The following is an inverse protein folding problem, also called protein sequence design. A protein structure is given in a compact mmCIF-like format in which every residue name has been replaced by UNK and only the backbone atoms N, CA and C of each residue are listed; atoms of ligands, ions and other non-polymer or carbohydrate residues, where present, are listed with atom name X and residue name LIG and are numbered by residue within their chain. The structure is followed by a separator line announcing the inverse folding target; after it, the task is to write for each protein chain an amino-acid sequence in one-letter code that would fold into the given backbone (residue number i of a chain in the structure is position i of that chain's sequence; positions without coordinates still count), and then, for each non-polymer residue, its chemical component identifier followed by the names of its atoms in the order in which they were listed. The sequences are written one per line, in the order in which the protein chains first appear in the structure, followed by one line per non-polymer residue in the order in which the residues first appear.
data_IF_436908258422
#
_entry.id   IF_436908258422
#
_cell.length_a   1.000
_cell.length_b   1.000
_cell.length_c   1.000
_cell.angle_alpha   90.00
_cell.angle_beta   90.00
_cell.angle_gamma   90.00
#
_symmetry.space_group_name_H-M   'P 1'
#
loop_
_entity.id
_entity.type
_entity.pdbx_description
1 polymer ?
#
# COMPACT_ATOMS: atom_id res chain seq x y z
N UNK A 1 -18.39 -25.67 -3.39
CA UNK A 1 -19.31 -24.83 -3.04
C UNK A 1 -20.15 -25.03 -4.77
N UNK A 2 -21.50 -25.05 -4.75
CA UNK A 2 -22.34 -25.19 -6.15
C UNK A 2 -22.96 -23.85 -6.21
N UNK A 3 -22.84 -23.35 -7.33
CA UNK A 3 -23.63 -21.73 -6.92
C UNK A 3 -24.76 -22.08 -8.61
N UNK A 4 -25.79 -21.43 -8.45
CA UNK A 4 -26.85 -21.74 -8.89
C UNK A 4 -27.54 -20.07 -9.34
N UNK A 5 -27.65 -19.71 -10.59
CA UNK A 5 -27.97 -18.24 -10.70
C UNK A 5 -29.28 -18.23 -11.85
N UNK A 6 -30.40 -17.46 -11.79
CA UNK A 6 -31.07 -17.60 -12.91
C UNK A 6 -30.42 -16.37 -13.94
N UNK A 7 -29.64 -15.67 -13.30
CA UNK A 7 -29.23 -14.64 -15.13
C UNK A 7 -27.19 -14.82 -14.55
N UNK A 8 -26.89 -14.59 -15.48
CA UNK A 8 -25.45 -14.53 -15.70
C UNK A 8 -24.53 -13.65 -14.99
N UNK A 9 -23.58 -14.20 -13.69
CA UNK A 9 -22.81 -13.32 -12.74
C UNK A 9 -21.14 -13.91 -12.93
N UNK A 10 -20.34 -12.87 -12.58
CA UNK A 10 -18.97 -13.69 -12.40
C UNK A 10 -19.03 -14.71 -10.75
N UNK A 11 -19.35 -15.77 -11.38
CA UNK A 11 -19.34 -16.80 -10.24
C UNK A 11 -18.11 -17.09 -9.66
N UNK A 12 -16.59 -17.00 -10.42
CA UNK A 12 -15.75 -16.79 -9.45
C UNK A 12 -15.54 -15.42 -8.67
N UNK A 13 -15.86 -14.79 -8.50
CA UNK A 13 -16.19 -13.54 -7.54
C UNK A 13 -16.84 -13.51 -6.21
N UNK A 14 -18.00 -14.88 -6.47
CA UNK A 14 -18.79 -15.17 -5.43
C UNK A 14 -18.05 -16.37 -4.70
N UNK A 15 -17.35 -17.23 -5.30
CA UNK A 15 -16.52 -18.16 -5.09
C UNK A 15 -15.48 -17.85 -4.03
N UNK A 16 -14.63 -16.45 -4.74
CA UNK A 16 -13.43 -15.64 -3.65
C UNK A 16 -13.96 -14.94 -2.60
N UNK A 17 -15.28 -13.94 -2.40
CA UNK A 17 -15.68 -14.11 -1.42
C UNK A 17 -16.19 -14.86 -0.81
N UNK A 18 -16.96 -15.87 -0.68
CA UNK A 18 -17.05 -17.41 0.15
C UNK A 18 -16.20 -17.75 0.87
N UNK A 19 -15.41 -17.99 0.06
CA UNK A 19 -13.56 -18.15 0.76
C UNK A 19 -13.29 -17.71 1.47
N UNK A 20 -13.41 -16.32 1.86
CA UNK A 20 -12.86 -15.69 2.08
C UNK A 20 -13.98 -14.82 3.68
N UNK A 21 -14.93 -14.52 3.19
CA UNK A 21 -15.70 -14.08 4.35
C UNK A 21 -17.04 -14.86 4.67
N UNK A 22 -17.69 -16.01 4.37
CA UNK A 22 -18.30 -16.78 4.38
C UNK A 22 -17.86 -18.66 4.09
N UNK A 23 -16.92 -18.68 4.77
CA UNK A 23 -15.88 -20.13 4.75
C UNK A 23 -17.17 -21.15 4.79
N UNK A 24 -17.77 -20.86 5.77
CA UNK A 24 -19.00 -21.61 6.55
C UNK A 24 -19.83 -22.55 4.99
N UNK A 25 -19.47 -21.67 4.41
CA UNK A 25 -20.70 -21.77 3.02
C UNK A 25 -19.62 -22.85 1.77
N UNK A 26 -18.88 -23.00 1.70
CA UNK A 26 -17.53 -23.37 0.93
C UNK A 26 -18.20 -25.01 0.18
N UNK A 27 -19.07 -25.21 0.78
CA UNK A 27 -19.40 -27.16 0.93
C UNK A 27 -20.91 -26.95 0.31
N UNK A 28 -21.71 -25.74 0.58
CA UNK A 28 -23.02 -26.10 0.39
C UNK A 28 -23.55 -25.68 -1.41
N UNK A 29 -24.47 -25.77 -1.55
CA UNK A 29 -25.35 -25.63 -2.73
C UNK A 29 -26.16 -24.07 -2.55
N UNK A 30 -25.87 -23.19 -3.02
CA UNK A 30 -26.36 -21.91 -2.87
C UNK A 30 -26.85 -21.78 -4.02
N UNK A 31 -28.44 -21.33 -4.11
CA UNK A 31 -29.49 -20.90 -5.64
C UNK A 31 -29.47 -19.38 -5.00
N UNK A 32 -29.35 -18.55 -6.53
CA UNK A 32 -29.94 -16.87 -6.09
C UNK A 32 -30.81 -16.77 -6.86
N UNK A 33 -31.89 -16.67 -6.60
CA UNK A 33 -33.13 -15.81 -7.72
C UNK A 33 -32.94 -14.27 -7.19
N UNK A 34 -32.61 -13.71 -8.56
CA UNK A 34 -32.39 -12.15 -9.21
C UNK A 34 -33.55 -11.73 -10.17
N UNK A 35 -34.73 -10.77 -9.30
CA UNK A 35 -35.48 -10.33 -9.90
C UNK A 35 -35.05 -8.55 -9.76
N UNK A 36 -35.47 -8.24 -11.38
CA UNK A 36 -34.74 -6.53 -11.50
C UNK A 36 -36.48 -6.04 -12.06
N UNK A 37 -37.18 -5.42 -11.34
CA UNK A 37 -38.56 -4.74 -11.30
C UNK A 37 -38.05 -2.98 -11.30
N UNK A 38 -38.53 -2.36 -12.63
CA UNK A 38 -38.37 -1.11 -12.36
C UNK A 38 -36.76 -0.40 -12.09
N UNK A 39 -37.17 0.43 -10.67
CA UNK A 39 -36.04 0.70 -10.17
C UNK A 39 -35.64 0.12 -8.93
N UNK A 40 -36.15 -1.19 -8.62
CA UNK A 40 -35.57 -2.49 -7.49
C UNK A 40 -34.79 -3.35 -7.76
N UNK A 41 -33.37 -4.01 -7.88
CA UNK A 41 -33.09 -5.41 -7.80
C UNK A 41 -33.38 -6.24 -6.59
N UNK A 42 -34.55 -7.41 -6.87
CA UNK A 42 -34.67 -7.94 -5.71
C UNK A 42 -33.48 -9.15 -5.59
N UNK A 43 -32.94 -9.80 -4.41
CA UNK A 43 -32.23 -11.16 -4.66
C UNK A 43 -33.36 -11.98 -3.09
N UNK A 44 -33.76 -12.96 -3.69
CA UNK A 44 -33.17 -14.46 -2.77
C UNK A 44 -32.17 -15.15 -3.09
N UNK A 45 -31.60 -15.43 -1.90
CA UNK A 45 -30.50 -16.45 -1.40
C UNK A 45 -31.18 -17.65 -0.36
N UNK A 46 -30.63 -18.99 -1.36
CA UNK A 46 -31.15 -19.87 -0.55
C UNK A 46 -29.74 -20.88 -0.34
N UNK A 47 -29.75 -21.50 1.18
CA UNK A 47 -28.53 -22.41 1.29
C UNK A 47 -29.28 -23.41 1.74
N UNK A 48 -28.69 -24.30 1.25
CA UNK A 48 -29.01 -26.34 1.05
C UNK A 48 -29.15 -26.95 2.67
N UNK A 49 -27.65 -26.40 2.62
CA UNK A 49 -27.19 -26.91 3.81
C UNK A 49 -27.46 -26.57 5.28
N UNK A 50 -27.47 -24.98 5.18
CA UNK A 50 -28.27 -24.67 6.03
C UNK A 50 -29.68 -24.13 6.46
N UNK A 51 -30.47 -24.73 5.48
CA UNK A 51 -31.71 -25.09 5.13
C UNK A 51 -32.83 -23.71 5.46
N UNK A 52 -31.86 -22.56 4.83
CA UNK A 52 -32.42 -21.17 5.70
C UNK A 52 -32.50 -20.54 3.97
N UNK A 53 -33.44 -19.80 3.94
CA UNK A 53 -33.49 -18.28 2.70
C UNK A 53 -33.12 -17.27 3.28
N UNK A 54 -33.13 -16.10 2.71
CA UNK A 54 -33.62 -15.01 2.93
C UNK A 54 -33.71 -14.51 1.60
N UNK A 55 -34.59 -12.77 2.05
CA UNK A 55 -35.01 -12.43 0.65
C UNK A 55 -34.80 -10.87 0.45
N UNK A 56 -34.01 -10.20 0.07
CA UNK A 56 -33.83 -8.62 0.19
C UNK A 56 -33.61 -7.93 -0.95
N UNK A 57 -33.97 -6.42 -1.11
CA UNK A 57 -33.92 -5.80 -2.32
C UNK A 57 -33.28 -4.71 -1.95
N UNK A 58 -32.81 -3.74 -2.80
CA UNK A 58 -32.37 -2.06 -2.99
C UNK A 58 -32.82 -1.60 -3.96
N UNK A 59 -32.52 -0.24 -4.14
CA UNK A 59 -32.52 0.53 -5.43
C UNK A 59 -32.05 0.07 -6.89
N UNK A 60 -32.15 0.01 -8.02
CA UNK A 60 -31.16 0.41 -9.11
C UNK A 60 -30.45 1.51 -8.71
N UNK A 61 -29.39 1.33 -8.53
CA UNK A 61 -28.21 2.43 -8.35
C UNK A 61 -27.61 2.72 -10.06
N UNK A 62 -27.83 2.10 -10.87
CA UNK A 62 -27.17 2.31 -12.58
C UNK A 62 -26.00 2.30 -12.35
N UNK A 63 -25.30 3.28 -13.09
CA UNK A 63 -23.88 4.04 -13.46
C UNK A 63 -23.48 4.05 -12.58
N UNK A 64 -24.18 4.31 -11.30
CA UNK A 64 -22.77 4.52 -10.07
C UNK A 64 -22.33 3.61 -9.22
N UNK A 65 -22.88 1.96 -9.62
CA UNK A 65 -21.85 1.36 -9.16
C UNK A 65 -21.78 0.20 -10.82
N UNK A 66 -20.90 -0.49 -10.61
CA UNK A 66 -20.14 -1.15 -11.88
C UNK A 66 -21.33 -2.74 -11.76
N UNK A 67 -21.19 -3.14 -10.75
CA UNK A 67 -21.49 -4.92 -10.23
C UNK A 67 -21.78 -4.69 -9.50
N UNK A 68 -23.60 -4.17 -9.47
CA UNK A 68 -24.51 -3.93 -8.02
C UNK A 68 -25.30 -5.27 -7.88
N UNK A 69 -25.52 -6.37 -9.03
CA UNK A 69 -26.30 -7.34 -8.71
C UNK A 69 -25.37 -8.54 -7.87
N UNK A 70 -23.54 -8.30 -8.52
CA UNK A 70 -22.80 -9.50 -7.82
C UNK A 70 -22.12 -9.36 -6.58
N UNK A 71 -22.48 -7.52 -6.43
CA UNK A 71 -21.96 -7.41 -4.95
C UNK A 71 -23.33 -7.31 -4.17
N UNK A 72 -24.46 -7.45 -4.54
CA UNK A 72 -25.73 -8.35 -3.55
C UNK A 72 -25.68 -9.34 -3.94
N UNK A 73 -24.91 -10.36 -4.66
CA UNK A 73 -25.28 -11.99 -4.48
C UNK A 73 -23.98 -11.94 -3.09
N UNK A 74 -23.06 -11.14 -2.84
CA UNK A 74 -22.15 -11.14 -2.02
C UNK A 74 -22.53 -11.13 -0.64
N UNK A 75 -23.57 -9.61 -0.76
CA UNK A 75 -24.20 -9.45 0.60
C UNK A 75 -25.13 -10.65 1.36
N UNK A 76 -25.89 -11.02 -0.20
CA UNK A 76 -26.77 -12.45 0.48
C UNK A 76 -25.59 -13.54 1.34
N UNK A 77 -25.17 -13.51 0.63
CA UNK A 77 -24.03 -14.55 1.33
C UNK A 77 -23.71 -13.97 3.13
N UNK A 78 -23.41 -12.66 3.22
CA UNK A 78 -23.25 -12.49 4.81
C UNK A 78 -24.67 -12.12 5.46
N UNK A 79 -25.04 -11.85 4.54
CA UNK A 79 -27.15 -12.07 5.63
C UNK A 79 -27.12 -13.56 6.23
N UNK A 80 -27.29 -14.37 5.14
CA UNK A 80 -27.69 -15.90 5.05
C UNK A 80 -27.07 -16.00 6.58
N UNK A 81 -25.80 -15.75 6.74
CA UNK A 81 -24.70 -16.29 7.97
C UNK A 81 -25.21 -15.19 9.09
N UNK A 82 -25.88 -14.02 9.29
CA UNK A 82 -25.67 -13.27 9.87
C UNK A 82 -24.15 -13.02 10.44
N UNK A 83 -23.53 -12.06 9.22
CA UNK A 83 -22.56 -11.97 9.57
C UNK A 83 -22.21 -10.64 9.71
N UNK A 84 -21.25 -9.44 10.29
CA UNK A 84 -20.83 -8.35 10.16
C UNK A 84 -19.74 -8.20 10.48
N UNK A 85 -19.19 -7.69 9.65
CA UNK A 85 -18.03 -6.87 9.40
C UNK A 85 -17.57 -5.23 9.15
N UNK A 86 -16.58 -4.55 9.95
CA UNK A 86 -16.34 -2.75 9.68
C UNK A 86 -16.47 -2.90 8.63
N UNK A 87 -15.98 -3.37 7.43
CA UNK A 87 -15.80 -3.38 6.31
C UNK A 87 -17.33 -3.45 5.18
N UNK A 88 -17.92 -4.25 6.12
CA UNK A 88 -19.06 -5.16 5.35
C UNK A 88 -18.77 -6.07 4.16
N UNK A 89 -19.50 -5.51 2.84
CA UNK A 89 -19.14 -6.49 1.76
C UNK A 89 -17.90 -5.97 1.08
N UNK A 90 -16.89 -5.19 1.67
CA UNK A 90 -15.83 -4.33 0.65
C UNK A 90 -14.71 -5.41 1.07
N UNK A 91 -14.06 -6.32 0.00
CA UNK A 91 -13.24 -7.27 0.23
C UNK A 91 -12.23 -6.36 -0.68
N UNK A 92 -12.29 -5.78 -1.30
CA UNK A 92 -11.25 -4.96 -2.06
C UNK A 92 -10.00 -4.01 -1.16
N UNK A 93 -8.75 -4.54 -1.93
CA UNK A 93 -7.57 -3.64 -1.17
C UNK A 93 -7.53 -2.07 -0.98
N UNK A 94 -8.42 -1.25 -1.96
CA UNK A 94 -8.73 0.21 -1.98
C UNK A 94 -10.33 0.42 -1.36
N UNK A 95 -10.46 0.90 -0.66
CA UNK A 95 -11.75 1.18 -0.20
C UNK A 95 -11.86 2.52 -0.27
N UNK A 96 -10.89 3.35 -0.44
CA UNK A 96 -11.44 4.52 -0.76
C UNK A 96 -11.29 4.93 -2.25
N UNK A 97 -11.16 4.00 -2.80
CA UNK A 97 -11.32 3.70 -4.42
C UNK A 97 -12.92 3.90 -4.87
N UNK A 98 -13.81 3.19 -3.87
CA UNK A 98 -14.83 2.77 -3.96
C UNK A 98 -15.88 4.08 -4.03
N UNK A 99 -15.36 5.08 -2.49
CA UNK A 99 -16.20 6.49 -2.11
C UNK A 99 -15.63 7.65 -3.32
N UNK A 100 -14.39 7.77 -3.58
CA UNK A 100 -13.98 8.59 -4.90
C UNK A 100 -15.13 8.03 -6.51
N UNK A 101 -15.15 6.72 -6.54
CA UNK A 101 -16.06 6.58 -7.88
C UNK A 101 -17.42 6.59 -7.58
N UNK A 102 -17.94 6.74 -6.94
CA UNK A 102 -19.34 7.39 -6.31
C UNK A 102 -19.70 8.94 -6.36
N UNK A 103 -18.33 9.65 -6.37
CA UNK A 103 -18.13 10.99 -5.84
C UNK A 103 -18.11 11.44 -7.59
N UNK A 104 -17.39 10.44 -8.00
CA UNK A 104 -17.35 10.70 -9.86
C UNK A 104 -18.61 10.51 -10.33
N UNK A 105 -19.20 9.62 -10.09
CA UNK A 105 -20.59 9.38 -10.48
C UNK A 105 -21.66 10.14 -10.02
N UNK A 106 -21.35 11.39 -9.57
CA UNK A 106 -22.71 12.33 -9.20
C UNK A 106 -23.36 11.99 -7.89
N UNK A 107 -22.47 11.43 -7.06
CA UNK A 107 -22.75 11.19 -5.55
C UNK A 107 -22.14 12.56 -5.04
N UNK A 108 -23.03 13.06 -3.80
CA UNK A 108 -22.64 13.86 -2.63
C UNK A 108 -21.87 13.36 -1.53
N UNK A 109 -21.35 13.48 -0.67
CA UNK A 109 -21.42 12.48 0.22
C UNK A 109 -21.87 12.29 1.09
N UNK A 110 -23.58 12.77 1.48
CA UNK A 110 -24.67 12.21 2.12
C UNK A 110 -25.13 10.90 1.42
N UNK A 111 -25.20 10.99 -0.33
CA UNK A 111 -25.28 9.96 -0.89
C UNK A 111 -24.23 9.32 -0.82
N UNK A 112 -23.72 9.43 -0.86
CA UNK A 112 -22.05 8.14 -0.86
C UNK A 112 -22.19 7.12 0.76
N UNK A 113 -22.63 8.40 1.61
CA UNK A 113 -22.73 7.35 3.17
C UNK A 113 -23.72 6.71 2.53
N UNK A 114 -24.72 7.03 2.75
CA UNK A 114 -25.88 5.98 2.42
C UNK A 114 -25.38 4.68 1.81
N UNK A 115 -24.97 4.95 0.18
CA UNK A 115 -24.78 3.71 -0.06
C UNK A 115 -23.89 3.15 0.31
N UNK A 116 -22.89 3.29 1.17
CA UNK A 116 -21.61 2.47 1.72
C UNK A 116 -22.57 2.11 3.36
N UNK A 117 -23.25 2.66 4.04
CA UNK A 117 -23.75 2.56 4.85
C UNK A 117 -24.93 0.65 4.73
N UNK A 118 -26.11 1.23 3.78
CA UNK A 118 -27.30 0.23 3.74
C UNK A 118 -26.89 -0.42 2.67
N UNK A 119 -25.90 0.05 2.00
CA UNK A 119 -25.63 -1.27 0.85
C UNK A 119 -24.51 -1.91 0.76
N UNK A 120 -23.54 -1.66 1.08
CA UNK A 120 -22.58 -1.78 1.50
C UNK A 120 -22.14 -2.59 3.12
N UNK A 121 -22.54 -2.10 3.79
CA UNK A 121 -22.67 -2.63 5.11
C UNK A 121 -21.14 -1.96 5.73
N UNK A 122 -21.07 -1.12 5.31
CA UNK A 122 -19.78 -0.37 5.71
C UNK A 122 -20.03 0.54 7.16
N UNK A 123 -19.33 0.09 8.50
CA UNK A 123 -20.10 0.82 9.52
C UNK A 123 -19.48 2.34 9.51
N UNK A 124 -20.09 3.42 10.41
CA UNK A 124 -20.16 4.77 9.85
C UNK A 124 -18.90 5.15 10.65
N UNK A 125 -18.08 4.49 11.71
CA UNK A 125 -16.52 4.13 11.80
C UNK A 125 -15.45 4.53 10.51
N UNK A 126 -15.52 3.57 9.66
CA UNK A 126 -14.89 3.20 8.34
C UNK A 126 -14.89 3.93 7.52
N UNK A 127 -16.56 4.43 7.48
CA UNK A 127 -17.02 5.66 6.34
C UNK A 127 -16.22 6.90 6.56
N UNK A 128 -16.14 7.24 8.06
CA UNK A 128 -15.68 8.14 8.67
C UNK A 128 -14.13 8.64 8.08
N UNK A 129 -13.73 7.65 8.50
CA UNK A 129 -12.24 6.91 7.88
C UNK A 129 -11.97 7.09 6.44
N UNK A 130 -12.57 6.81 5.86
CA UNK A 130 -12.60 6.87 4.09
C UNK A 130 -12.87 8.26 3.89
N UNK A 131 -13.61 8.99 4.24
CA UNK A 131 -13.95 10.48 3.72
C UNK A 131 -12.97 11.38 4.39
N UNK A 132 -12.40 10.73 5.56
CA UNK A 132 -11.42 12.25 5.99
C UNK A 132 -10.04 11.65 4.76
N UNK A 133 -9.87 10.62 4.79
CA UNK A 133 -9.02 10.02 3.51
C UNK A 133 -8.52 10.31 2.11
N UNK A 134 -10.19 10.53 1.55
CA UNK A 134 -10.38 11.04 0.50
C UNK A 134 -10.49 12.40 0.25
N UNK A 135 -10.84 12.87 1.08
CA UNK A 135 -10.75 14.70 1.34
C UNK A 135 -9.39 15.25 1.11
N UNK A 136 -8.55 14.68 1.63
CA UNK A 136 -7.04 15.00 1.57
C UNK A 136 -6.55 14.54 0.72
N UNK A 137 -6.78 13.42 0.37
CA UNK A 137 -6.47 12.72 -1.54
C UNK A 137 -6.85 13.72 -2.64
N UNK A 138 -7.64 14.25 -2.52
CA UNK A 138 -8.24 14.84 -3.44
C UNK A 138 -8.01 16.42 -3.12
N UNK A 139 -7.30 16.61 -2.71
CA UNK A 139 -6.50 18.04 -2.30
C UNK A 139 -5.01 17.80 -2.79
N UNK A 140 -4.25 16.68 -3.18
CA UNK A 140 -3.16 16.33 -3.76
C UNK A 140 -2.39 15.85 -4.70
N UNK A 141 -3.63 14.65 -5.37
CA UNK A 141 -3.88 13.89 -6.41
C UNK A 141 -3.57 14.91 -7.73
N UNK A 142 -2.64 14.41 -8.99
CA UNK A 142 -1.96 15.07 -9.60
C UNK A 142 -2.44 13.82 -10.61
N UNK A 143 -2.91 14.10 -11.87
CA UNK A 143 -2.72 13.09 -13.21
C UNK A 143 -1.84 13.46 -14.35
N UNK A 144 -1.36 15.08 -14.08
CA UNK A 144 -0.45 15.79 -14.83
C UNK A 144 0.85 15.61 -15.58
N UNK A 145 1.28 15.17 -13.97
CA UNK A 145 2.78 15.21 -13.44
C UNK A 145 2.74 13.48 -13.50
N UNK A 146 4.25 12.93 -13.15
CA UNK A 146 4.64 11.37 -13.25
C UNK A 146 4.92 11.14 -11.60
N UNK A 147 5.31 10.09 -11.51
CA UNK A 147 6.13 9.82 -10.23
C UNK A 147 7.26 8.85 -10.44
N UNK A 148 8.56 8.97 -9.83
CA UNK A 148 9.83 7.92 -9.97
C UNK A 148 9.92 7.24 -9.12
N UNK A 149 10.02 6.26 -9.18
CA UNK A 149 10.21 5.30 -8.38
C UNK A 149 11.65 4.44 -8.61
N UNK A 150 12.53 4.52 -7.43
CA UNK A 150 14.13 3.48 -7.42
C UNK A 150 14.08 2.70 -6.36
N UNK A 151 13.97 1.58 -7.08
CA UNK A 151 14.65 0.19 -6.06
C UNK A 151 15.68 -0.45 -5.88
N UNK A 152 15.91 -0.23 -4.66
CA UNK A 152 17.64 -0.72 -4.53
C UNK A 152 17.23 -2.19 -3.66
N UNK A 153 17.62 -3.01 -4.78
CA UNK A 153 17.01 -5.02 -4.39
C UNK A 153 18.41 -5.01 -3.11
N UNK A 154 18.78 -4.44 -2.18
CA UNK A 154 19.53 -4.75 -1.33
C UNK A 154 19.15 -4.47 -0.08
N UNK A 155 19.66 -5.62 0.87
CA UNK A 155 19.56 -5.17 2.28
C UNK A 155 20.85 -5.78 3.26
N UNK A 156 20.89 -5.43 4.43
CA UNK A 156 22.19 -5.93 4.99
C UNK A 156 21.70 -7.30 5.77
N UNK A 157 20.08 -7.92 5.95
CA UNK A 157 19.67 -9.19 6.23
C UNK A 157 18.71 -8.89 5.75
N UNK A 158 17.88 -10.35 5.58
CA UNK A 158 16.41 -10.36 5.02
C UNK A 158 15.47 -10.67 5.83
N UNK A 159 14.95 -9.66 6.83
CA UNK A 159 13.56 -10.36 7.51
C UNK A 159 12.23 -11.09 7.03
N UNK A 160 12.06 -11.49 8.11
CA UNK A 160 10.97 -12.66 8.26
C UNK A 160 9.66 -12.28 7.00
N UNK A 161 9.11 -11.07 7.76
CA UNK A 161 8.22 -10.39 7.11
C UNK A 161 8.31 -9.90 5.72
N UNK A 162 8.84 -9.63 5.71
CA UNK A 162 9.72 -8.40 4.08
C UNK A 162 8.67 -9.35 3.07
N UNK A 163 8.38 -8.39 2.61
CA UNK A 163 8.04 -8.81 0.80
C UNK A 163 8.65 -8.18 -0.06
N UNK A 164 9.17 -7.69 -0.06
CA UNK A 164 10.32 -6.76 -0.58
C UNK A 164 11.24 -7.73 -1.80
N UNK A 165 11.25 -7.20 -3.06
CA UNK A 165 12.73 -8.11 -3.24
C UNK A 165 13.92 -7.67 -2.90
N UNK A 166 14.78 -8.08 -1.75
CA UNK A 166 15.80 -8.12 -0.87
C UNK A 166 16.69 -8.94 -0.78
N UNK A 167 17.77 -8.56 -1.13
CA UNK A 167 19.28 -9.73 -1.15
C UNK A 167 20.27 -9.20 -0.09
N UNK A 168 20.46 -10.32 0.46
CA UNK A 168 21.73 -9.50 1.14
C UNK A 168 22.75 -9.27 0.41
N UNK A 169 23.35 -8.44 0.72
CA UNK A 169 24.63 -7.19 0.67
C UNK A 169 25.90 -8.44 0.71
N UNK A 170 26.21 -8.80 1.50
CA UNK A 170 27.21 -9.91 1.87
C UNK A 170 26.83 -11.46 1.90
N UNK A 171 25.70 -11.48 0.95
CA UNK A 171 25.62 -12.96 0.40
C UNK A 171 25.89 -13.18 -0.85
N UNK A 172 25.79 -14.55 -1.43
CA UNK A 172 25.97 -14.37 -2.77
C UNK A 172 25.58 -13.87 -3.99
N UNK A 173 25.19 -12.85 -4.16
CA UNK A 173 24.06 -11.85 -4.83
C UNK A 173 25.16 -10.52 -4.98
N UNK A 174 24.99 -10.44 -3.52
CA UNK A 174 25.91 -9.13 -3.31
C UNK A 174 27.15 -9.05 -4.14
N UNK A 175 27.69 -10.02 -4.72
CA UNK A 175 28.97 -9.72 -5.63
C UNK A 175 28.81 -8.98 -7.16
N UNK A 176 26.94 -8.69 -7.38
CA UNK A 176 26.28 -8.05 -8.61
C UNK A 176 26.05 -6.56 -8.11
N UNK A 177 26.53 -6.17 -6.86
CA UNK A 177 25.97 -4.79 -6.15
C UNK A 177 26.98 -3.76 -7.03
N UNK A 178 28.03 -3.60 -7.19
CA UNK A 178 29.16 -2.86 -7.88
C UNK A 178 28.20 -2.04 -9.52
N UNK A 179 28.00 -3.64 -10.32
CA UNK A 179 27.49 -3.38 -11.72
C UNK A 179 25.98 -3.41 -11.30
N UNK A 180 24.90 -3.34 -10.47
CA UNK A 180 24.07 -2.58 -10.33
C UNK A 180 23.53 -1.59 -9.88
N UNK A 181 25.16 -0.74 -9.18
CA UNK A 181 25.33 1.11 -9.32
C UNK A 181 25.49 1.27 -10.79
N UNK A 182 26.52 0.52 -11.20
CA UNK A 182 26.54 0.92 -13.09
C UNK A 182 25.54 0.93 -13.66
N UNK A 183 24.60 -0.27 -13.69
CA UNK A 183 23.64 -0.25 -14.42
C UNK A 183 22.61 0.83 -14.50
N UNK A 184 22.31 1.10 -12.99
CA UNK A 184 21.20 2.38 -12.13
C UNK A 184 21.50 3.62 -12.48
N UNK A 185 22.92 4.28 -12.51
CA UNK A 185 23.44 5.53 -13.04
C UNK A 185 23.15 5.29 -15.00
N UNK A 186 23.45 4.62 -15.55
CA UNK A 186 23.11 4.35 -17.01
C UNK A 186 21.37 4.47 -17.17
N UNK A 187 20.47 3.62 -16.10
CA UNK A 187 18.91 3.82 -16.22
C UNK A 187 18.52 5.42 -16.05
N UNK A 188 19.09 6.20 -15.22
CA UNK A 188 18.81 7.46 -14.41
C UNK A 188 19.34 8.22 -15.85
N UNK A 189 19.93 7.93 -16.49
CA UNK A 189 20.40 9.07 -17.66
C UNK A 189 19.70 8.53 -19.26
N UNK A 190 19.78 7.57 -19.31
CA UNK A 190 18.53 7.10 -20.18
C UNK A 190 17.17 7.61 -20.34
N UNK A 191 16.48 7.10 -18.75
CA UNK A 191 15.51 8.13 -18.35
C UNK A 191 15.28 9.41 -18.28
N UNK A 192 16.04 10.14 -17.77
CA UNK A 192 16.22 11.67 -17.71
C UNK A 192 16.22 12.19 -19.33
N UNK A 193 16.92 11.37 -20.09
CA UNK A 193 17.06 11.90 -21.93
C UNK A 193 15.38 11.80 -22.03
N UNK A 194 15.39 10.45 -21.96
CA UNK A 194 13.70 10.48 -22.44
C UNK A 194 12.67 11.28 -21.92
N UNK A 195 12.74 11.85 -20.54
CA UNK A 195 11.54 12.99 -20.08
C UNK A 195 12.11 14.41 -20.54
N UNK A 196 12.83 14.55 -20.53
CA UNK A 196 13.26 16.01 -21.35
C UNK A 196 13.16 15.82 -22.67
N UNK A 197 13.27 15.09 -23.63
CA UNK A 197 12.84 14.47 -24.88
C UNK A 197 11.51 15.04 -24.92
N UNK A 198 10.41 14.17 -24.22
CA UNK A 198 9.45 14.27 -24.33
C UNK A 198 8.17 15.19 -23.06
N UNK A 199 9.01 15.73 -22.84
CA UNK A 199 8.35 16.91 -22.01
C UNK A 199 7.75 16.45 -20.51
N UNK A 200 8.52 15.64 -20.30
CA UNK A 200 7.77 14.40 -18.90
C UNK A 200 8.07 15.57 -17.86
N UNK A 201 6.82 15.90 -16.65
CA UNK A 201 7.46 16.32 -15.38
C UNK A 201 6.92 15.18 -14.45
N UNK A 202 8.20 14.88 -13.89
CA UNK A 202 7.77 14.88 -12.44
C UNK A 202 7.48 15.30 -10.99
N UNK A 203 6.44 14.71 -10.58
CA UNK A 203 6.41 15.48 -9.43
C UNK A 203 6.60 14.74 -7.75
N UNK A 204 6.79 13.48 -7.83
CA UNK A 204 7.43 13.40 -7.03
C UNK A 204 8.63 12.07 -7.08
N UNK A 205 9.72 11.73 -6.19
CA UNK A 205 10.70 10.77 -5.97
C UNK A 205 10.82 9.91 -4.95
N UNK A 206 10.64 8.85 -5.03
CA UNK A 206 10.72 7.92 -3.87
C UNK A 206 12.29 7.02 -4.50
N UNK A 207 12.97 6.52 -3.25
CA UNK A 207 13.95 5.28 -3.08
C UNK A 207 13.28 4.53 -2.24
N UNK A 208 13.42 3.37 -2.60
CA UNK A 208 12.74 2.17 -1.72
C UNK A 208 13.62 0.75 -2.35
N UNK A 209 12.31 -0.24 -1.74
CA UNK A 209 12.91 -1.81 -2.35
C UNK A 209 13.43 -2.84 -1.18
N UNK A 210 14.50 -3.05 -1.16
CA UNK A 210 15.16 -3.39 -0.13
C UNK A 210 15.52 -2.79 0.87
N UNK A 211 16.61 -1.91 0.93
CA UNK A 211 16.60 -0.89 2.02
C UNK A 211 18.07 0.26 0.85
N UNK A 212 17.74 1.14 0.20
CA UNK A 212 18.67 2.22 -0.41
C UNK A 212 19.72 2.74 0.34
N UNK A 213 19.51 2.50 1.85
CA UNK A 213 20.74 3.18 2.39
C UNK A 213 21.67 1.86 2.75
N UNK A 214 21.76 0.93 2.05
CA UNK A 214 22.94 0.21 1.57
C UNK A 214 24.01 0.50 0.83
N UNK A 215 23.64 1.53 0.40
CA UNK A 215 24.35 2.28 -1.28
C UNK A 215 25.75 2.76 0.27
N UNK A 216 26.52 2.32 -0.10
CA UNK A 216 27.87 3.15 0.09
C UNK A 216 27.92 4.59 -0.12
N UNK A 217 28.54 5.24 0.56
CA UNK A 217 28.56 6.56 0.96
C UNK A 217 28.62 7.30 -0.39
N UNK A 218 30.12 6.85 -0.72
CA UNK A 218 30.43 7.08 -2.65
C UNK A 218 29.24 7.06 -3.44
N UNK A 219 28.71 5.55 -3.58
CA UNK A 219 27.69 5.37 -4.83
C UNK A 219 26.20 5.91 -4.31
N UNK A 220 25.81 6.27 -3.06
CA UNK A 220 24.89 7.46 -3.05
C UNK A 220 25.15 8.76 -3.14
N UNK A 221 26.22 8.83 -3.13
CA UNK A 221 26.33 10.39 -3.73
C UNK A 221 26.67 10.70 -5.09
N UNK A 222 26.93 9.24 -6.18
CA UNK A 222 26.43 9.06 -7.37
C UNK A 222 25.51 8.77 -7.89
N UNK A 223 24.62 8.15 -7.67
CA UNK A 223 23.14 8.08 -7.87
C UNK A 223 22.24 9.62 -7.58
N UNK A 224 22.55 10.03 -6.29
CA UNK A 224 22.01 11.04 -6.23
C UNK A 224 22.63 12.35 -7.34
N UNK A 225 23.82 12.89 -7.37
CA UNK A 225 24.36 13.18 -7.97
C UNK A 225 23.75 13.08 -9.74
N UNK A 226 23.63 11.66 -9.91
CA UNK A 226 23.33 11.51 -11.39
C UNK A 226 21.94 12.12 -11.48
N UNK A 227 20.92 11.44 -10.71
CA UNK A 227 19.52 11.79 -10.78
C UNK A 227 19.55 13.65 -10.56
N UNK A 228 19.65 14.16 -10.20
CA UNK A 228 19.68 15.55 -10.21
C UNK A 228 20.33 16.33 -11.40
N UNK A 229 21.31 15.44 -11.91
CA UNK A 229 21.53 16.17 -13.28
C UNK A 229 21.01 16.12 -14.63
N UNK A 230 20.13 14.93 -14.29
CA UNK A 230 18.81 14.13 -15.15
C UNK A 230 17.70 14.76 -15.25
N UNK A 231 17.18 14.84 -14.19
CA UNK A 231 15.70 14.91 -13.34
C UNK A 231 15.27 16.63 -13.19
N UNK A 232 14.55 16.86 -13.80
CA UNK A 232 13.65 18.83 -13.74
C UNK A 232 13.07 18.60 -12.26
N UNK A 233 13.86 19.49 -11.44
CA UNK A 233 13.65 19.26 -10.07
C UNK A 233 12.45 20.01 -9.88
N UNK A 234 11.98 21.49 -10.69
CA UNK A 234 11.15 22.36 -10.89
C UNK A 234 10.03 22.19 -10.40
N UNK A 235 9.54 21.01 -10.96
CA UNK A 235 8.04 20.52 -10.63
C UNK A 235 7.77 19.34 -9.64
N UNK A 236 9.05 19.03 -9.29
CA UNK A 236 8.79 17.99 -8.09
C UNK A 236 8.49 18.19 -6.33
N UNK A 237 7.40 17.70 -5.83
CA UNK A 237 6.90 18.48 -4.65
C UNK A 237 7.48 17.53 -3.79
N UNK A 238 7.94 16.27 -3.88
CA UNK A 238 8.23 15.54 -2.51
C UNK A 238 9.70 14.51 -2.89
N UNK A 239 10.39 14.67 -2.49
CA UNK A 239 11.79 13.60 -2.36
C UNK A 239 11.66 12.82 -1.38
N UNK A 240 11.66 11.74 -1.01
CA UNK A 240 11.47 10.65 -0.48
C UNK A 240 12.48 9.41 -0.53
N UNK A 241 13.03 9.43 0.88
CA UNK A 241 14.07 8.05 0.30
C UNK A 241 13.91 7.05 1.48
N UNK A 242 13.62 5.78 1.37
CA UNK A 242 13.61 4.90 2.63
C UNK A 242 14.74 4.57 3.40
N UNK A 243 14.87 5.30 4.85
CA UNK A 243 16.05 5.16 5.25
C UNK A 243 15.57 3.88 6.56
N UNK A 244 14.92 2.68 6.29
CA UNK A 244 14.31 2.01 7.00
C UNK A 244 15.07 1.25 7.94
N UNK A 245 16.20 1.47 7.95
CA UNK A 245 17.16 0.33 8.58
C UNK A 245 18.23 1.37 9.30
N UNK A 246 18.69 1.34 10.41
CA UNK A 246 19.73 2.30 11.39
C UNK A 246 20.24 1.65 11.22
N UNK A 247 20.62 0.05 11.04
CA UNK A 247 22.38 -0.27 10.69
C UNK A 247 22.77 -0.73 9.08
N UNK A 248 22.36 0.66 8.64
CA UNK A 248 22.34 0.80 6.99
C UNK A 248 22.96 2.35 6.86
N UNK A 249 22.65 3.08 7.90
CA UNK A 249 22.72 4.75 8.03
C UNK A 249 23.96 5.47 9.21
N UNK A 250 24.67 6.42 9.18
CA UNK A 250 25.18 7.02 9.48
C UNK A 250 24.30 8.31 9.17
N UNK A 251 25.15 9.58 10.02
CA UNK A 251 25.63 11.22 9.77
C UNK A 251 25.88 11.26 8.35
N UNK A 252 27.23 10.63 8.04
CA UNK A 252 27.67 11.47 6.21
C UNK A 252 26.78 10.96 5.60
N UNK A 253 25.78 9.64 5.15
CA UNK A 253 24.84 9.45 4.66
C UNK A 253 23.55 10.31 4.50
N UNK A 254 23.20 10.74 6.11
CA UNK A 254 21.97 12.33 6.00
C UNK A 254 22.84 13.57 5.54
N UNK A 255 23.97 13.81 5.83
CA UNK A 255 24.11 14.83 4.91
C UNK A 255 24.18 14.83 3.23
N UNK A 256 24.44 13.56 3.27
CA UNK A 256 24.51 13.58 1.36
C UNK A 256 23.19 13.67 0.65
N UNK A 257 22.60 13.04 1.77
CA UNK A 257 20.56 12.77 1.42
C UNK A 257 20.61 14.76 1.50
N UNK A 258 20.54 14.90 1.96
CA UNK A 258 20.03 16.75 2.33
C UNK A 258 20.65 17.46 1.00
N UNK A 259 21.89 17.00 0.82
CA UNK A 259 23.19 17.72 0.32
C UNK A 259 22.22 17.56 -1.44
N UNK A 260 21.51 16.84 -1.43
CA UNK A 260 21.15 16.48 -2.86
C UNK A 260 19.80 16.49 -2.83
N UNK A 261 19.16 17.32 -1.73
CA UNK A 261 17.28 17.65 -2.08
C UNK A 261 16.49 16.50 -1.71
N UNK A 262 16.88 15.90 -0.75
CA UNK A 262 16.20 14.66 -0.54
C UNK A 262 15.02 15.52 0.91
N UNK A 263 13.99 15.22 0.87
CA UNK A 263 13.04 16.32 1.98
C UNK A 263 12.41 15.24 3.12
N UNK A 264 12.48 14.32 2.87
CA UNK A 264 11.48 13.17 3.93
C UNK A 264 12.64 11.70 3.75
N UNK A 265 12.69 11.10 5.09
CA UNK A 265 13.24 10.36 5.37
C UNK A 265 12.23 8.73 5.99
N UNK A 266 12.10 7.87 5.43
CA UNK A 266 11.34 6.54 6.22
C UNK A 266 12.52 6.30 7.18
N UNK A 267 12.55 6.49 8.65
CA UNK A 267 12.87 5.56 9.57
C UNK A 267 12.26 4.95 10.54
N UNK A 268 12.08 3.93 10.16
CA UNK A 268 11.42 2.44 10.68
C UNK A 268 11.68 1.54 11.69
N UNK A 269 11.42 1.72 13.16
CA UNK A 269 11.54 0.90 13.81
C UNK A 269 11.14 -0.35 13.43
N UNK A 270 9.55 -0.39 13.42
CA UNK A 270 9.14 -1.99 13.25
C UNK A 270 8.25 -2.12 14.42
N UNK A 271 9.09 -2.04 15.12
CA UNK A 271 8.77 -2.20 16.82
C UNK A 271 9.63 -2.16 17.49
N UNK A 272 9.56 -1.35 18.58
CA UNK A 272 10.78 -1.30 19.74
C UNK A 272 11.06 -2.81 20.49
N UNK A 273 10.48 -3.53 20.52
CA UNK A 273 10.54 -4.56 21.04
C UNK A 273 11.79 -5.28 20.71
N UNK A 274 13.05 -5.84 21.25
CA UNK A 274 14.00 -6.58 21.05
C UNK A 274 14.01 -7.80 20.85
N UNK A 275 13.22 -8.98 21.26
CA UNK A 275 12.92 -9.78 21.15
C UNK A 275 11.86 -10.07 19.80
N UNK A 276 10.86 -9.49 19.38
CA UNK A 276 9.90 -9.61 18.63
C UNK A 276 10.64 -9.09 17.44
N UNK A 277 11.56 -8.01 17.38
CA UNK A 277 12.90 -7.99 16.39
C UNK A 277 13.52 -8.83 15.88
N UNK A 278 13.62 -9.54 17.23
CA UNK A 278 14.67 -10.59 17.01
C UNK A 278 13.98 -12.14 16.17
N UNK A 279 12.92 -12.07 16.47
CA UNK A 279 11.90 -13.53 15.79
C UNK A 279 11.76 -13.27 14.45
N UNK A 280 11.45 -12.11 13.92
CA UNK A 280 11.76 -11.73 12.88
C UNK A 280 13.28 -11.57 11.89
N UNK A 281 13.91 -11.87 12.68
CA UNK A 281 15.34 -11.52 12.10
C UNK A 281 15.74 -9.99 11.55
N UNK A 282 15.27 -9.16 12.23
CA UNK A 282 15.96 -8.06 12.34
C UNK A 282 16.76 -7.53 13.46
N UNK A 283 17.82 -6.87 12.91
CA UNK A 283 18.75 -6.07 13.88
C UNK A 283 18.26 -4.55 13.81
N UNK A 284 18.06 -4.35 15.55
CA UNK A 284 17.63 -3.32 16.20
C UNK A 284 18.64 -2.87 17.23
N UNK A 285 19.62 -1.96 16.82
CA UNK A 285 20.17 -0.79 17.71
C UNK A 285 19.87 0.50 18.10
N UNK A 286 18.97 0.60 19.55
CA UNK A 286 18.40 1.75 19.96
C UNK A 286 18.83 2.94 19.97
N UNK A 287 20.37 2.56 20.30
CA UNK A 287 21.48 3.93 20.76
C UNK A 287 21.73 4.59 19.34
N UNK A 288 21.68 3.86 18.33
CA UNK A 288 21.60 4.40 17.23
C UNK A 288 21.05 4.92 16.08
N UNK A 289 19.39 3.83 16.57
CA UNK A 289 18.38 5.09 15.89
C UNK A 289 18.04 6.00 16.58
N UNK A 290 18.43 6.24 17.85
CA UNK A 290 17.94 7.44 18.66
C UNK A 290 19.16 8.64 18.13
N UNK A 291 20.32 8.14 17.96
CA UNK A 291 21.15 9.07 17.52
C UNK A 291 20.96 9.50 16.21
N UNK A 292 20.62 8.80 15.19
CA UNK A 292 20.36 8.65 13.64
C UNK A 292 19.13 9.85 13.59
N UNK A 293 18.07 9.36 14.42
CA UNK A 293 16.61 10.39 14.89
C UNK A 293 17.09 12.14 14.91
N UNK A 294 17.86 12.29 16.21
CA UNK A 294 18.25 13.20 16.39
C UNK A 294 19.06 14.05 15.08
N UNK A 295 20.08 13.50 14.96
CA UNK A 295 20.71 14.22 13.87
C UNK A 295 19.65 14.18 12.27
N UNK A 296 18.97 13.59 12.00
CA UNK A 296 17.91 13.92 11.07
C UNK A 296 16.65 14.64 10.73
N UNK A 297 16.43 15.15 12.17
CA UNK A 297 15.85 16.52 13.12
C UNK A 297 16.31 17.09 12.65
N UNK A 298 17.74 17.48 13.44
CA UNK A 298 18.54 18.56 13.04
C UNK A 298 18.70 19.47 11.29
N UNK A 299 19.01 18.24 10.20
CA UNK A 299 18.73 18.18 9.18
C UNK A 299 17.62 18.78 8.66
N UNK A 300 16.53 18.66 9.48
CA UNK A 300 15.01 18.78 9.06
C UNK A 300 14.24 18.05 8.03
N UNK A 301 14.77 17.28 8.46
CA UNK A 301 14.00 16.34 7.20
C UNK A 301 12.71 15.99 7.86
N UNK A 302 11.61 15.83 6.95
CA UNK A 302 10.46 15.24 7.33
C UNK A 302 10.42 13.96 7.47
N UNK A 303 10.41 13.14 8.98
CA UNK A 303 10.62 11.79 9.23
C UNK A 303 9.13 11.23 9.40
N UNK A 304 8.86 9.95 8.67
CA UNK A 304 8.26 8.94 8.76
C UNK A 304 8.62 7.60 9.31
N UNK A 305 7.79 7.06 10.45
CA UNK A 305 8.17 5.84 10.73
C UNK A 305 7.09 5.03 10.84
N UNK A 306 7.70 3.93 9.94
CA UNK A 306 6.70 2.46 10.08
C UNK A 306 6.50 1.71 10.97
N UNK A 307 5.18 1.29 11.74
CA UNK A 307 5.16 0.27 12.58
C UNK A 307 4.65 -1.11 12.25
N UNK A 308 4.87 -2.57 11.74
CA UNK A 308 4.01 -3.05 12.08
C UNK A 308 3.53 -4.28 13.27
N UNK A 309 1.82 -4.12 13.02
CA UNK A 309 1.65 -4.93 14.16
C UNK A 309 1.14 -6.39 13.83
N UNK A 310 1.22 -7.29 14.54
CA UNK A 310 0.91 -8.75 15.53
C UNK A 310 2.17 -9.40 14.41
N UNK A 311 3.54 -9.25 14.52
CA UNK A 311 4.78 -9.72 14.13
C UNK A 311 4.11 -11.20 15.07
N UNK A 312 5.66 -12.27 14.54
CA UNK A 312 5.12 -13.42 15.28
C UNK A 312 5.58 -13.55 16.70
N UNK A 313 4.45 -13.52 17.31
CA UNK A 313 4.41 -14.35 19.12
C UNK A 313 4.34 -13.00 19.94
N UNK A 314 4.14 -11.25 18.83
CA UNK A 314 3.87 -10.05 19.43
C UNK A 314 2.23 -10.33 20.28
N UNK A 315 2.20 -10.32 21.40
CA UNK A 315 1.70 -9.64 22.33
C UNK A 315 1.11 -8.27 22.65
N UNK A 316 -0.11 -7.98 22.77
CA UNK A 316 -1.16 -7.17 22.80
C UNK A 316 0.10 -5.67 24.16
N UNK A 317 0.31 -6.53 24.94
CA UNK A 317 1.37 -5.74 26.08
C UNK A 317 2.89 -4.51 25.13
N UNK A 318 3.04 -5.63 24.27
CA UNK A 318 4.49 -5.48 23.59
C UNK A 318 4.15 -4.49 22.49
N UNK A 319 2.92 -4.70 21.88
CA UNK A 319 2.74 -3.52 20.81
C UNK A 319 2.12 -2.32 21.24
N UNK A 320 1.25 -2.06 22.93
CA UNK A 320 1.32 -1.26 23.92
C UNK A 320 2.35 -0.38 23.94
N UNK A 321 3.67 -1.33 24.57
CA UNK A 321 4.96 -0.33 24.73
C UNK A 321 5.56 0.61 23.71
N UNK A 322 5.23 -0.84 22.61
CA UNK A 322 5.89 0.41 21.24
C UNK A 322 5.18 1.61 20.60
N UNK A 323 3.73 1.40 21.09
CA UNK A 323 3.17 2.60 20.64
C UNK A 323 3.89 3.32 21.57
N UNK A 324 3.41 3.60 23.07
CA UNK A 324 3.78 4.59 23.87
C UNK A 324 4.74 4.93 23.74
N UNK A 325 5.96 4.53 23.73
CA UNK A 325 7.50 4.59 23.02
C UNK A 325 7.61 6.04 21.96
N UNK A 326 6.48 6.09 21.13
CA UNK A 326 6.31 7.18 19.65
C UNK A 326 6.38 8.83 20.61
N UNK A 327 5.85 8.38 21.83
CA UNK A 327 5.88 9.74 22.51
C UNK A 327 7.14 10.81 22.57
N UNK A 328 8.64 10.08 22.52
CA UNK A 328 9.53 10.21 22.62
C UNK A 328 10.30 10.84 21.16
N UNK A 329 9.06 10.29 20.19
CA UNK A 329 9.91 10.51 18.67
C UNK A 329 9.10 11.65 18.63
N UNK A 330 9.70 13.24 18.26
CA UNK A 330 9.00 14.33 17.16
C UNK A 330 9.16 14.06 15.87
N UNK A 331 7.90 12.67 15.43
CA UNK A 331 8.05 12.40 13.99
C UNK A 331 6.58 13.48 13.08
N UNK A 332 6.72 13.56 11.60
CA UNK A 332 5.88 13.75 10.90
C UNK A 332 5.22 12.85 10.07
N UNK A 333 5.14 11.83 10.60
CA UNK A 333 4.23 10.82 9.70
C UNK A 333 4.56 9.73 10.42
N UNK A 334 3.68 8.80 10.73
CA UNK A 334 3.06 7.71 11.38
C UNK A 334 2.55 6.24 10.52
N UNK A 335 2.88 5.41 9.73
CA UNK A 335 2.62 4.05 9.67
C UNK A 335 2.23 3.14 10.15
N UNK A 336 1.09 3.10 10.11
CA UNK A 336 0.92 1.71 10.96
C UNK A 336 0.55 0.53 9.98
N UNK A 337 1.37 -0.68 9.75
CA UNK A 337 0.94 -1.49 8.87
C UNK A 337 0.35 -2.75 10.02
N UNK A 338 -0.48 -3.86 9.08
CA UNK A 338 -1.48 -4.57 9.78
C UNK A 338 -0.32 -6.08 9.20
N UNK A 339 0.24 -6.87 9.75
CA UNK A 339 0.75 -8.01 9.58
C UNK A 339 0.18 -9.09 8.26
N UNK A 340 0.46 -8.78 7.38
CA UNK A 340 -0.46 -9.71 5.98
C UNK A 340 0.67 -11.11 5.94
N UNK A 341 -0.33 -11.98 6.45
CA UNK A 341 0.65 -13.62 5.53
C UNK A 341 0.68 -13.72 4.61
N UNK A 342 1.73 -14.18 3.65
CA UNK A 342 2.03 -15.04 2.45
C UNK A 342 1.46 -16.72 2.73
N UNK A 343 0.39 -16.75 1.94
CA UNK A 343 -0.08 -18.59 2.04
C UNK A 343 1.58 -18.79 2.16
N UNK A 344 2.34 -18.84 1.19
CA UNK A 344 4.04 -19.38 1.04
C UNK A 344 5.15 -19.26 2.18
N UNK A 345 4.75 -18.84 2.79
CA UNK A 345 6.12 -17.98 4.21
C UNK A 345 5.98 -19.03 5.28
N UNK A 346 7.19 -19.76 6.07
CA UNK A 346 7.14 -20.28 6.79
C UNK A 346 6.14 -19.91 8.32
N UNK A 347 6.16 -18.98 8.14
CA UNK A 347 5.07 -17.67 9.26
C UNK A 347 3.96 -18.31 9.32
N UNK A 348 3.24 -18.80 7.85
CA UNK A 348 1.73 -19.42 7.93
C UNK A 348 1.55 -20.38 8.49
N UNK A 349 3.23 -21.20 8.17
CA UNK A 349 2.70 -23.10 8.49
C UNK A 349 3.06 -23.08 10.12
N UNK A 350 3.82 -22.04 10.74
CA UNK A 350 4.36 -21.76 12.23
C UNK A 350 2.65 -20.90 13.17
N UNK A 351 1.57 -20.60 12.32
CA UNK A 351 0.65 -19.61 13.34
C UNK A 351 -0.10 -20.42 13.61
N UNK A 352 -0.52 -21.50 13.57
CA UNK A 352 -1.52 -22.60 13.97
C UNK A 352 -1.86 -21.72 15.49
N UNK A 353 -1.20 -21.45 16.52
CA UNK A 353 -1.01 -21.61 17.80
C UNK A 353 -0.48 -19.55 17.97
N UNK A 354 -1.34 -19.11 18.01
CA UNK A 354 -0.91 -17.36 18.29
C UNK A 354 -2.20 -16.97 19.31
N UNK A 355 -1.26 -15.95 20.03
CA UNK A 355 -1.74 -15.48 20.69
C UNK A 355 -2.75 -13.87 20.33
N UNK A 356 -4.13 -14.12 20.77
CA UNK A 356 -5.19 -12.94 20.49
C UNK A 356 -4.69 -11.60 20.97
N UNK A 357 -4.80 -10.83 19.75
CA UNK A 357 -4.36 -9.36 20.54
C UNK A 357 -5.32 -8.82 20.52
N UNK A 358 -5.20 -7.72 21.37
CA UNK A 358 -6.87 -6.90 21.87
C UNK A 358 -6.50 -5.62 20.74
N UNK A 359 -7.55 -6.06 19.70
CA UNK A 359 -7.49 -4.87 18.40
C UNK A 359 -7.84 -3.55 18.84
N UNK A 360 -8.92 -3.69 19.77
CA UNK A 360 -9.54 -2.51 20.55
C UNK A 360 -8.84 -1.31 21.25
N UNK A 361 -7.93 -2.65 21.54
CA UNK A 361 -7.45 -1.71 23.10
C UNK A 361 -5.80 -1.01 22.14
N UNK A 362 -5.32 -1.72 21.42
CA UNK A 362 -4.42 -1.46 20.46
C UNK A 362 -4.76 -0.13 19.19
N UNK A 363 -6.45 -0.22 18.70
CA UNK A 363 -6.96 0.71 17.97
C UNK A 363 -7.09 2.48 18.89
N UNK A 364 -7.39 2.27 20.34
CA UNK A 364 -7.80 3.22 20.75
C UNK A 364 -6.51 3.82 21.44
N UNK A 365 -5.11 3.07 21.31
CA UNK A 365 -3.85 3.64 21.75
C UNK A 365 -3.84 4.35 20.32
N UNK A 366 -3.82 3.98 19.02
CA UNK A 366 -3.42 4.64 18.47
C UNK A 366 -3.55 6.06 18.01
N UNK A 367 -5.41 5.88 18.32
CA UNK A 367 -6.04 7.18 18.19
C UNK A 367 -5.78 8.44 19.54
N UNK A 368 -5.24 7.98 20.40
CA UNK A 368 -4.71 8.74 21.32
C UNK A 368 -3.80 9.51 20.68
N UNK A 369 -2.73 8.43 20.45
CA UNK A 369 -0.98 9.13 20.23
C UNK A 369 -1.43 9.74 18.94
N UNK A 370 -2.39 9.58 17.68
CA UNK A 370 -2.31 10.76 16.07
C UNK A 370 -3.08 11.86 17.07
N UNK A 371 -4.14 11.77 18.07
CA UNK A 371 -4.85 13.34 18.53
C UNK A 371 -3.25 14.02 18.97
N UNK A 372 -2.68 13.07 20.28
CA UNK A 372 -1.32 14.07 20.86
C UNK A 372 -0.71 14.54 19.82
N UNK A 373 -0.14 14.22 18.52
CA UNK A 373 0.60 14.30 18.05
C UNK A 373 0.06 15.15 16.87
N UNK A 374 -1.16 15.38 16.91
CA UNK A 374 -2.08 16.50 15.94
C UNK A 374 -1.77 16.22 14.62
N UNK A 375 -2.00 14.53 14.78
CA UNK A 375 -1.92 13.70 12.67
C UNK A 375 -3.63 13.24 12.29
N UNK A 376 -3.69 13.01 11.05
CA UNK A 376 -4.68 12.64 10.85
C UNK A 376 -4.71 11.88 9.57
N UNK A 377 -5.31 10.63 9.45
CA UNK A 377 -5.17 9.63 8.16
C UNK A 377 -5.10 10.26 6.97
N UNK A 378 -4.29 10.51 6.25
CA UNK A 378 -4.32 10.56 4.71
C UNK A 378 -4.01 9.82 3.71
N UNK A 379 -3.92 8.22 4.00
CA UNK A 379 -3.93 7.66 2.94
C UNK A 379 -3.89 5.96 3.53
N UNK A 380 -4.64 5.58 2.87
CA UNK A 380 -5.24 3.60 3.30
C UNK A 380 -5.10 3.01 2.48
N UNK A 381 -4.84 1.42 2.81
CA UNK A 381 -5.30 0.11 2.16
C UNK A 381 -5.01 -1.20 2.71
N UNK A 382 -5.39 -1.48 2.33
CA UNK A 382 -5.95 -3.56 3.08
C UNK A 382 -5.53 -4.17 2.36
N UNK A 383 -4.42 -5.36 2.93
CA UNK A 383 -4.38 -6.44 1.96
C UNK A 383 -4.86 -7.52 2.25
N UNK A 384 -4.65 -8.92 1.02
CA UNK A 384 -5.47 -9.78 1.30
C UNK A 384 -5.04 -10.92 2.69
N UNK A 385 -5.73 -11.37 3.31
CA UNK A 385 -5.32 -12.28 4.21
C UNK A 385 -4.09 -10.92 5.61
N UNK A 386 -4.54 -10.37 5.67
CA UNK A 386 -3.83 -9.33 6.93
C UNK A 386 -5.20 -10.00 8.15
N UNK A 387 -4.49 -10.02 9.46
CA UNK A 387 -4.88 -10.75 10.72
C UNK A 387 -6.37 -9.75 10.55
N UNK A 388 -7.94 -10.58 10.82
CA UNK A 388 -8.67 -9.88 11.09
C UNK A 388 -9.40 -8.69 10.26
N UNK A 389 -9.22 -8.76 8.69
CA UNK A 389 -9.22 -7.90 7.61
C UNK A 389 -9.22 -6.26 8.09
N UNK A 390 -7.98 -6.13 8.82
CA UNK A 390 -7.42 -5.08 9.47
C UNK A 390 -6.89 -3.89 8.49
N UNK A 391 -6.10 -2.78 8.19
CA UNK A 391 -5.92 -1.92 7.38
C UNK A 391 -4.67 -1.35 7.75
N UNK A 392 -3.95 -0.92 6.89
CA UNK A 392 -2.92 0.13 6.83
C UNK A 392 -3.19 1.59 6.52
N UNK A 393 -2.52 2.24 7.91
CA UNK A 393 -3.33 3.62 7.62
C UNK A 393 -1.76 4.70 7.85
N UNK A 394 -2.05 5.67 6.86
CA UNK A 394 -0.64 6.57 7.21
C UNK A 394 -1.37 7.70 7.74
N UNK A 395 -0.67 8.17 8.94
CA UNK A 395 -0.66 9.39 9.95
C UNK A 395 0.08 10.51 9.68
N UNK A 396 -0.41 11.41 9.10
CA UNK A 396 0.44 13.04 9.14
C UNK A 396 -0.01 13.74 10.04
N UNK A 397 1.00 14.79 10.37
CA UNK A 397 0.90 16.40 10.64
C UNK A 397 0.36 16.92 8.96
N UNK A 398 -0.46 18.08 9.00
CA UNK A 398 -1.03 18.91 8.00
C UNK A 398 -0.25 19.31 7.23
N UNK A 399 0.24 19.28 6.04
CA UNK A 399 1.20 19.59 4.95
C UNK A 399 2.20 18.78 4.89
N UNK A 400 2.60 18.04 5.84
CA UNK A 400 3.46 16.90 5.87
C UNK A 400 2.96 15.33 5.13
N UNK A 401 2.27 14.95 4.58
CA UNK A 401 1.83 13.99 3.90
C UNK A 401 3.00 13.52 2.95
N UNK A 402 2.80 12.09 2.91
CA UNK A 402 3.08 11.70 1.13
C UNK A 402 2.62 11.85 0.13
N UNK A 403 3.06 12.40 -0.39
CA UNK A 403 2.04 12.39 -1.98
C UNK A 403 2.13 11.02 -3.05
N UNK A 404 3.80 10.75 -2.60
CA UNK A 404 4.30 9.38 -3.72
C UNK A 404 3.01 8.45 -3.04
N UNK A 405 2.73 8.12 -1.83
CA UNK A 405 1.90 7.16 -1.10
C UNK A 405 0.82 7.41 -1.17
N UNK A 406 -0.11 8.77 -1.24
CA UNK A 406 -1.35 8.73 -2.10
C UNK A 406 -1.34 8.26 -3.25
N UNK A 407 -0.80 9.06 -4.61
CA UNK A 407 -0.88 8.46 -5.66
C UNK A 407 -0.28 6.64 -6.04
N UNK A 408 0.46 6.32 -5.41
CA UNK A 408 1.13 5.17 -6.07
C UNK A 408 -0.43 4.26 -5.38
N UNK A 409 -0.99 4.43 -3.86
CA UNK A 409 -2.04 3.46 -3.50
C UNK A 409 -3.32 3.59 -4.20
N UNK A 410 -3.38 4.88 -4.54
CA UNK A 410 -4.98 5.23 -5.32
C UNK A 410 -4.32 5.25 -6.65
N UNK A 411 -2.95 4.61 -7.39
CA UNK A 411 -3.08 4.21 -8.74
C UNK A 411 -3.73 5.65 -9.70
N UNK A 412 -3.49 6.61 -9.44
CA UNK A 412 -4.25 7.70 -9.98
C UNK A 412 -2.83 8.57 -11.00
N UNK A 413 -1.76 8.60 -10.63
CA UNK A 413 -0.61 8.77 -11.46
C UNK A 413 0.19 7.84 -12.11
N UNK A 414 0.78 7.94 -13.28
CA UNK A 414 1.59 7.30 -14.07
C UNK A 414 3.35 6.63 -13.25
N UNK A 415 3.35 5.48 -12.85
CA UNK A 415 4.89 5.43 -11.90
C UNK A 415 5.94 5.16 -13.19
N UNK A 416 6.64 6.10 -13.39
CA UNK A 416 7.34 5.18 -13.99
C UNK A 416 8.84 4.56 -13.10
N UNK A 417 9.48 3.52 -12.81
CA UNK A 417 10.24 2.92 -11.74
C UNK A 417 11.75 2.35 -12.40
N UNK A 418 13.10 2.88 -11.89
CA UNK A 418 14.04 2.37 -12.30
C UNK A 418 14.55 1.20 -11.03
N UNK A 419 15.65 0.54 -11.00
CA UNK A 419 16.57 0.16 -10.47
C UNK A 419 15.38 -1.02 -10.24
N UNK A 420 16.20 -1.92 -9.62
CA UNK A 420 16.11 -3.81 -9.01
C UNK A 420 14.38 -3.85 -8.43
N UNK A 421 13.25 -4.98 -9.19
CA UNK A 421 12.41 -5.07 -8.78
C UNK A 421 11.19 -3.67 -9.04
N UNK A 422 11.76 -2.57 -9.52
CA UNK A 422 10.75 -1.42 -9.24
C UNK A 422 9.63 -2.07 -10.87
N UNK A 423 8.15 -1.69 -10.41
CA UNK A 423 7.22 -1.72 -10.99
C UNK A 423 6.74 -0.24 -11.81
N UNK A 424 7.16 0.00 -13.46
CA UNK A 424 6.49 1.30 -13.87
C UNK A 424 5.01 0.73 -14.40
N UNK A 425 3.64 1.91 -14.38
CA UNK A 425 2.54 1.42 -14.14
C UNK A 425 2.22 2.64 -15.17
N UNK A 426 0.93 2.53 -16.30
CA UNK A 426 0.56 3.78 -17.31
C UNK A 426 -0.96 3.55 -16.65
N UNK A 427 -1.26 4.62 -15.91
CA UNK A 427 -2.82 4.78 -15.62
C UNK A 427 -3.66 4.67 -17.08
N UNK A 428 -4.56 4.10 -17.60
CA UNK A 428 -5.25 4.84 -18.13
C UNK A 428 -6.79 4.26 -17.68
N UNK A 429 -7.66 6.02 -17.89
CA UNK A 429 -8.60 5.73 -17.65
C UNK A 429 -9.73 5.18 -18.88
N UNK A 430 -10.44 4.03 -18.27
CA UNK A 430 -11.86 3.89 -19.08
C UNK A 430 -12.53 4.05 -19.05
N UNK A 431 -13.33 4.52 -18.22
CA UNK A 431 -14.89 4.99 -17.75
C UNK A 431 -15.03 5.06 -16.27
N UNK A 432 -15.55 6.73 -16.19
CA UNK A 432 -15.71 7.34 -15.31
C UNK A 432 -15.18 6.64 -13.93
N UNK A 433 -14.11 7.10 -13.58
CA UNK A 433 -13.42 6.47 -11.94
C UNK A 433 -12.93 4.87 -12.21
N UNK A 434 -13.51 4.07 -13.24
CA UNK A 434 -12.33 2.78 -13.54
C UNK A 434 -10.96 3.53 -14.60
N UNK A 435 -10.01 2.75 -14.07
CA UNK A 435 -8.60 3.21 -14.62
C UNK A 435 -8.00 1.51 -15.11
N UNK A 436 -7.54 1.40 -16.60
CA UNK A 436 -6.92 -0.10 -16.51
C UNK A 436 -5.33 0.82 -16.06
N UNK A 437 -4.91 -0.42 -15.60
CA UNK A 437 -3.38 -0.22 -15.27
C UNK A 437 -2.38 -1.18 -16.15
N UNK A 438 -1.47 -0.78 -17.05
CA UNK A 438 -0.94 -1.05 -17.92
C UNK A 438 0.98 -1.79 -16.80
N UNK A 439 1.33 -2.58 -16.98
CA UNK A 439 2.17 -2.33 -15.62
C UNK A 439 3.30 -3.21 -16.63
N UNK A 440 5.13 -2.57 -16.15
CA UNK A 440 6.17 -2.63 -16.64
C UNK A 440 7.22 -3.15 -15.50
N UNK A 441 7.53 -4.52 -15.33
CA UNK A 441 7.98 -4.94 -14.12
C UNK A 441 10.02 -5.21 -14.41
N UNK A 442 10.59 -4.42 -13.85
CA UNK A 442 11.91 -4.42 -14.24
C UNK A 442 12.63 -6.23 -13.08
N UNK A 443 13.71 -6.67 -13.46
CA UNK A 443 13.92 -7.77 -12.97
C UNK A 443 14.52 -7.40 -11.33
N UNK A 444 13.77 -8.63 -10.24
CA UNK A 444 14.34 -8.42 -9.02
C UNK A 444 15.41 -8.91 -8.78
N UNK A 445 16.15 -10.00 -9.38
CA UNK A 445 17.20 -10.40 -9.46
C UNK A 445 18.29 -9.24 -10.18
N UNK A 446 19.55 -8.81 -9.47
CA UNK A 446 19.83 -8.32 -9.98
C UNK A 446 21.12 -8.05 -11.02
N UNK A 447 21.70 -9.95 -11.56
CA UNK A 447 21.96 -10.22 -12.44
C UNK A 447 21.26 -10.09 -13.57
N UNK A 448 20.00 -10.18 -13.81
CA UNK A 448 18.65 -10.28 -14.58
C UNK A 448 18.90 -8.94 -15.28
N UNK A 449 18.12 -8.08 -13.81
CA UNK A 449 18.24 -6.65 -14.02
C UNK A 449 19.33 -6.25 -15.30
N UNK A 450 20.71 -6.28 -14.85
CA UNK A 450 22.01 -5.53 -15.38
C UNK A 450 22.07 -6.06 -16.87
N UNK A 451 21.92 -7.62 -17.20
CA UNK A 451 21.80 -8.16 -18.32
C UNK A 451 20.37 -7.78 -19.58
N UNK A 452 19.70 -7.36 -18.95
CA UNK A 452 18.32 -6.89 -19.42
C UNK A 452 18.48 -5.71 -19.73
N UNK A 453 19.10 -4.78 -18.85
CA UNK A 453 18.86 -2.87 -18.60
C UNK A 453 18.89 -2.75 -20.12
N UNK A 454 19.46 -2.24 -21.27
CA UNK A 454 18.77 -1.59 -22.33
C UNK A 454 17.71 -2.21 -23.49
N UNK A 455 17.49 -3.44 -23.07
CA UNK A 455 15.98 -4.06 -23.18
C UNK A 455 14.81 -3.76 -22.55
N UNK A 456 14.84 -3.75 -21.18
CA UNK A 456 14.04 -2.92 -20.16
C UNK A 456 13.66 -1.70 -20.58
N UNK A 457 14.95 -1.03 -20.74
CA UNK A 457 14.76 0.89 -21.00
C UNK A 457 14.25 1.16 -22.18
N UNK A 458 14.28 0.70 -23.30
CA UNK A 458 13.80 0.51 -24.60
C UNK A 458 12.32 0.17 -24.45
N UNK A 459 11.64 -1.06 -23.68
CA UNK A 459 10.18 -1.28 -23.89
C UNK A 459 9.81 -0.45 -22.91
N UNK A 460 10.11 -0.09 -21.87
CA UNK A 460 9.78 0.99 -20.71
C UNK A 460 9.39 2.31 -21.51
N UNK A 461 10.40 2.63 -22.14
CA UNK A 461 9.70 3.93 -22.97
C UNK A 461 8.93 3.66 -23.71
N UNK A 462 9.11 2.53 -24.63
CA UNK A 462 7.72 2.87 -25.65
C UNK A 462 6.27 2.52 -24.97
N UNK A 463 6.84 1.89 -23.80
CA UNK A 463 5.37 2.18 -23.20
C UNK A 463 4.63 3.34 -22.72
N UNK A 464 5.69 4.31 -22.31
CA UNK A 464 5.45 6.14 -22.36
C UNK A 464 4.95 6.59 -23.15
N UNK A 465 5.59 6.21 -24.06
CA UNK A 465 5.35 6.79 -25.35
C UNK A 465 4.01 6.55 -25.71
N UNK A 466 3.15 5.49 -25.59
CA UNK A 466 1.67 5.27 -25.94
C UNK A 466 1.16 5.81 -25.27
N UNK A 467 1.04 6.66 -24.07
CA UNK A 467 -0.26 7.54 -23.61
C UNK A 467 0.01 8.85 -24.29
N UNK A 468 -1.44 8.45 -24.74
CA UNK A 468 -1.69 9.84 -25.54
C UNK A 468 -1.52 11.02 -24.70
N UNK A 469 -0.96 12.50 -25.02
CA UNK A 469 -1.10 13.88 -24.79
C UNK A 469 -2.82 13.93 -24.62
#
# INVERSE_FOLDING_TARGET
MLIETNIEVNLRSIEEFTRVMASELLEDKINFEILKEDNLIKIRVESQKLNKNIEFSYIDLENKIEDQVLTMCKIGLLKLLDKKYDWGSLMGVRPTKVLRRLLINSCDYKEARKILKDFYLVTDEKINLMETVVKKELELLDKEHINLYIGIPFCPTKCKYCSFASYEINGGVGRFYNDFVEALLKEIQIVGDFLKTYSKKVSSIYFGGGTPSTLTEEDLERVLKKLLENINMTDVKEFTFEAGREDSLNIKKLEIMKKYSVDRISLNPQSFNLETLKRVNRRFNRENFDLIFKEAKKLEFIINMDLIIGLPEETTEEILDTLSQLKDYDIDNLTIHCLAFKRASKLFKESQERNSIDRALIEKHIQKIVEEKTMKPYYMYRQKNIIEWGENIGYSKEGRESIFNIEMIEENQNTMALGGGGISKIVIEERNGIDYIERYVNPKDPALYIKELDKRCKEKIEMFKKEKI
#
